data_IF_799274968139
#
_entry.id   IF_799274968139
#
_cell.length_a   1.000
_cell.length_b   1.000
_cell.length_c   1.000
_cell.angle_alpha   90.00
_cell.angle_beta   90.00
_cell.angle_gamma   90.00
#
_symmetry.space_group_name_H-M   'P 1'
#
loop_
_entity.id
_entity.type
_entity.pdbx_description
1 polymer ?
#
# COMPACT_ATOMS: atom_id res chain seq x y z
N UNK A 1 -41.28 9.11 3.89
CA UNK A 1 -40.07 10.66 4.68
C UNK A 1 -38.97 10.20 3.31
N UNK A 2 -38.38 11.65 3.40
CA UNK A 2 -37.27 11.77 2.47
C UNK A 2 -35.88 12.23 3.21
N UNK A 3 -35.06 11.45 3.11
CA UNK A 3 -34.19 11.43 3.83
C UNK A 3 -32.47 11.76 2.55
N UNK A 4 -31.69 13.25 2.56
CA UNK A 4 -30.93 13.76 1.72
C UNK A 4 -29.62 13.25 2.48
N UNK A 5 -28.92 12.29 1.60
CA UNK A 5 -27.38 12.37 1.84
C UNK A 5 -26.29 12.95 0.70
N UNK A 6 -25.60 13.73 1.47
CA UNK A 6 -24.17 14.15 0.41
C UNK A 6 -23.12 12.90 0.38
N UNK A 7 -22.71 12.87 -1.00
CA UNK A 7 -21.29 11.73 -1.31
C UNK A 7 -20.55 12.20 -0.65
N UNK A 8 -19.58 11.48 -0.08
CA UNK A 8 -18.12 12.48 0.73
C UNK A 8 -16.93 12.72 -0.01
N UNK A 9 -16.82 12.05 -1.16
CA UNK A 9 -15.72 12.36 -2.18
C UNK A 9 -14.87 10.73 -1.94
N UNK A 10 -13.95 10.79 -2.71
CA UNK A 10 -13.03 9.58 -2.52
C UNK A 10 -11.19 10.34 -2.44
N UNK A 11 -10.89 8.88 -1.83
CA UNK A 11 -9.28 9.34 -1.27
C UNK A 11 -8.54 8.25 -2.30
N UNK A 12 -7.21 9.31 -3.21
CA UNK A 12 -6.57 8.82 -4.75
C UNK A 12 -5.22 8.70 -4.29
N UNK A 13 -4.76 7.67 -4.71
CA UNK A 13 -3.23 7.75 -4.84
C UNK A 13 -2.79 9.08 -5.75
N UNK A 14 -1.59 9.69 -5.47
CA UNK A 14 -1.20 10.59 -6.37
C UNK A 14 -0.15 10.19 -7.61
N UNK A 15 0.18 8.69 -7.43
CA UNK A 15 0.15 7.95 -8.83
C UNK A 15 -0.87 7.54 -9.82
N UNK A 16 -2.39 7.84 -9.08
CA UNK A 16 -3.47 7.61 -9.43
C UNK A 16 -3.23 7.74 -11.07
N UNK A 17 -3.71 6.63 -11.56
CA UNK A 17 -3.32 6.74 -13.53
C UNK A 17 -4.44 8.11 -14.10
N UNK A 18 -3.75 8.74 -14.45
CA UNK A 18 -5.05 9.71 -15.14
C UNK A 18 -5.65 9.17 -16.06
N UNK A 19 -5.82 7.62 -16.86
CA UNK A 19 -7.18 6.82 -17.49
C UNK A 19 -8.36 6.63 -16.73
N UNK A 20 -8.13 7.11 -14.99
CA UNK A 20 -8.95 6.57 -13.73
C UNK A 20 -10.02 8.10 -14.18
N UNK A 21 -9.58 9.07 -15.05
CA UNK A 21 -10.40 10.27 -15.11
C UNK A 21 -11.70 10.15 -15.83
N UNK A 22 -12.80 9.48 -15.59
CA UNK A 22 -13.63 9.19 -17.05
C UNK A 22 -15.03 9.19 -16.38
N UNK A 23 -15.80 9.57 -17.17
CA UNK A 23 -16.84 9.71 -16.77
C UNK A 23 -17.69 9.08 -16.76
N UNK A 24 -19.03 8.50 -15.24
CA UNK A 24 -19.53 7.60 -14.89
C UNK A 24 -20.53 6.82 -15.54
N UNK A 25 -20.67 6.97 -16.98
CA UNK A 25 -22.07 6.05 -17.36
C UNK A 25 -22.03 4.81 -17.89
N UNK A 26 -21.11 4.11 -17.51
CA UNK A 26 -20.57 2.76 -17.51
C UNK A 26 -18.90 2.48 -16.77
N UNK A 27 -18.98 1.34 -16.33
CA UNK A 27 -18.12 0.26 -16.45
C UNK A 27 -17.56 -0.45 -17.25
N UNK A 28 -16.52 -0.90 -17.83
CA UNK A 28 -16.25 -1.77 -18.88
C UNK A 28 -15.27 -3.12 -17.97
N UNK A 29 -16.23 -3.69 -17.08
CA UNK A 29 -15.39 -5.34 -16.40
C UNK A 29 -14.24 -5.91 -17.29
N UNK A 30 -14.57 -5.69 -18.91
CA UNK A 30 -13.59 -6.53 -19.54
C UNK A 30 -12.15 -5.99 -19.98
N UNK A 31 -12.14 -4.59 -19.62
CA UNK A 31 -10.85 -4.13 -19.56
C UNK A 31 -10.01 -4.22 -18.96
N UNK A 32 -8.76 -4.09 -19.68
CA UNK A 32 -7.35 -4.23 -18.88
C UNK A 32 -7.09 -3.52 -17.50
N UNK A 33 -7.53 -2.46 -17.54
CA UNK A 33 -7.61 -1.55 -16.17
C UNK A 33 -8.76 -2.45 -15.00
N UNK A 34 -9.76 -2.88 -15.17
CA UNK A 34 -10.60 -3.14 -14.40
C UNK A 34 -9.99 -4.56 -13.93
N UNK A 35 -9.20 -5.37 -14.88
CA UNK A 35 -8.76 -6.69 -14.28
C UNK A 35 -7.57 -6.70 -13.85
N UNK A 36 -6.76 -5.44 -14.03
CA UNK A 36 -5.88 -5.33 -13.43
C UNK A 36 -5.74 -5.14 -11.65
N UNK A 37 -6.60 -3.96 -11.40
CA UNK A 37 -7.65 -3.68 -10.15
C UNK A 37 -7.33 -5.01 -9.43
N UNK A 38 -8.11 -6.16 -10.07
CA UNK A 38 -8.60 -7.13 -9.14
C UNK A 38 -7.51 -8.68 -9.44
N UNK A 39 -6.42 -8.45 -9.97
CA UNK A 39 -5.13 -9.28 -10.04
C UNK A 39 -4.32 -8.82 -8.98
N UNK A 40 -4.91 -8.15 -7.97
CA UNK A 40 -4.13 -7.57 -6.62
C UNK A 40 -3.39 -8.97 -6.09
N UNK A 41 -4.21 -10.24 -6.54
CA UNK A 41 -3.44 -11.20 -6.29
C UNK A 41 -2.22 -11.83 -6.73
N UNK A 42 -1.68 -11.75 -8.05
CA UNK A 42 -1.10 -12.30 -8.94
C UNK A 42 0.62 -11.64 -8.13
N UNK A 43 0.48 -10.36 -7.80
CA UNK A 43 1.57 -9.60 -7.20
C UNK A 43 1.39 -9.71 -5.73
N UNK A 44 0.80 -10.85 -5.35
CA UNK A 44 0.71 -11.46 -3.85
C UNK A 44 2.10 -11.04 -2.68
N UNK A 45 3.38 -11.98 -3.54
CA UNK A 45 4.39 -12.16 -3.19
C UNK A 45 5.24 -10.73 -3.05
N UNK A 46 5.21 -10.21 -4.58
CA UNK A 46 5.77 -9.20 -4.84
C UNK A 46 5.45 -7.64 -3.60
N UNK A 47 4.10 -7.53 -3.44
CA UNK A 47 3.66 -6.96 -2.03
C UNK A 47 3.87 -6.73 -0.77
N UNK A 48 3.94 -8.36 -0.86
CA UNK A 48 4.60 -8.91 0.70
C UNK A 48 5.86 -8.33 0.61
N UNK A 49 6.81 -8.64 -0.16
CA UNK A 49 8.33 -8.34 0.19
C UNK A 49 8.54 -6.30 -0.34
N UNK A 50 7.72 -6.16 -0.69
CA UNK A 50 8.01 -4.28 -0.61
C UNK A 50 7.67 -3.97 0.50
N UNK A 51 6.31 -4.77 1.35
CA UNK A 51 5.78 -4.27 2.74
C UNK A 51 6.89 -4.98 3.43
N UNK A 52 7.48 -5.91 3.18
CA UNK A 52 8.60 -6.28 4.04
C UNK A 52 10.11 -5.26 4.05
N UNK A 53 10.36 -5.17 3.03
CA UNK A 53 11.24 -4.30 2.46
C UNK A 53 11.31 -2.85 4.00
N UNK A 54 10.14 -2.06 3.19
CA UNK A 54 9.90 -1.13 3.92
C UNK A 54 9.50 -1.48 5.68
N UNK A 55 9.08 -2.16 5.80
CA UNK A 55 9.13 -2.53 7.76
C UNK A 55 10.41 -2.63 8.20
N UNK A 56 11.25 -3.06 7.10
CA UNK A 56 12.77 -3.07 7.91
C UNK A 56 13.13 -1.93 8.13
N UNK A 57 13.11 -0.75 7.35
CA UNK A 57 13.66 0.03 7.03
C UNK A 57 13.10 1.41 8.45
N UNK A 58 11.58 0.95 8.49
CA UNK A 58 10.80 1.49 9.87
C UNK A 58 11.33 1.02 11.23
N UNK A 59 11.43 0.19 11.17
CA UNK A 59 12.36 -0.67 12.29
C UNK A 59 13.30 -0.39 13.00
N UNK A 60 13.51 0.56 14.08
CA UNK A 60 14.66 0.29 14.68
C UNK A 60 15.53 -0.63 15.57
N UNK A 61 16.33 -0.53 15.44
CA UNK A 61 17.13 -1.95 16.08
C UNK A 61 17.28 -1.60 17.62
N UNK A 62 16.61 -2.52 18.71
CA UNK A 62 16.50 -2.84 19.63
C UNK A 62 18.35 -2.89 20.48
N UNK A 63 19.25 -2.93 19.38
CA UNK A 63 20.61 -2.94 20.28
C UNK A 63 20.58 -2.12 20.47
N UNK A 64 21.79 -2.26 21.92
CA UNK A 64 22.22 -1.01 22.84
C UNK A 64 23.45 -1.41 23.48
N UNK A 65 24.12 -0.98 23.20
CA UNK A 65 25.70 -1.01 23.52
C UNK A 65 26.21 -0.95 24.42
N UNK A 66 27.32 -1.59 25.00
CA UNK A 66 27.66 -1.52 26.43
C UNK A 66 27.83 0.14 27.38
N UNK A 67 27.35 0.85 26.50
CA UNK A 67 27.19 2.64 27.21
C UNK A 67 25.74 2.66 27.35
N UNK A 68 25.15 1.74 27.07
CA UNK A 68 24.05 2.55 26.54
C UNK A 68 22.90 3.01 25.92
N UNK A 69 23.78 3.33 24.61
CA UNK A 69 23.64 3.81 23.29
C UNK A 69 22.27 2.99 22.32
N UNK A 70 21.45 3.44 21.92
CA UNK A 70 20.25 2.33 21.34
C UNK A 70 21.32 2.18 20.04
N UNK A 71 21.59 1.78 19.11
CA UNK A 71 22.03 1.51 17.92
C UNK A 71 21.32 2.06 16.53
N UNK A 72 21.36 2.77 15.95
CA UNK A 72 20.21 3.26 14.72
C UNK A 72 20.45 3.31 13.46
N UNK A 73 21.57 1.91 13.31
CA UNK A 73 22.23 2.06 12.18
C UNK A 73 20.99 0.77 10.83
N UNK A 74 21.35 0.93 10.12
CA UNK A 74 20.37 0.56 8.70
C UNK A 74 19.97 -0.47 8.62
N UNK A 75 18.65 -1.57 8.30
CA UNK A 75 18.96 -2.94 8.48
C UNK A 75 19.24 -3.32 6.97
N UNK A 76 19.88 -4.50 7.27
CA UNK A 76 20.68 -5.49 6.36
C UNK A 76 19.94 -6.89 6.07
N UNK A 77 20.25 -7.22 4.58
CA UNK A 77 19.88 -8.64 4.88
C UNK A 77 21.05 -9.10 5.04
N UNK A 78 20.85 -10.45 6.21
CA UNK A 78 22.33 -11.23 6.45
C UNK A 78 22.05 -12.90 6.48
N UNK A 79 23.27 -13.20 6.54
CA UNK A 79 23.35 -14.98 6.42
C UNK A 79 23.61 -15.39 7.71
N UNK A 80 23.35 -16.42 8.08
CA UNK A 80 24.06 -17.22 8.79
C UNK A 80 23.90 -19.12 8.15
N UNK A 81 24.75 -19.65 8.74
CA UNK A 81 24.73 -21.07 8.25
C UNK A 81 24.03 -21.80 10.06
N UNK A 82 22.77 -22.48 9.94
CA UNK A 82 21.88 -22.84 10.73
C UNK A 82 22.15 -24.63 10.13
N UNK A 83 22.82 -25.13 11.39
CA UNK A 83 22.73 -26.90 11.64
C UNK A 83 21.88 -27.42 11.90
N UNK A 84 21.22 -28.57 11.60
CA UNK A 84 19.65 -29.09 11.78
C UNK A 84 20.07 -30.83 11.30
N UNK A 85 20.95 -31.34 12.62
CA UNK A 85 21.23 -32.54 12.31
C UNK A 85 22.75 -32.80 11.78
N UNK A 86 22.71 -33.53 10.69
CA UNK A 86 23.77 -33.57 9.75
C UNK A 86 23.92 -32.57 8.63
N UNK A 87 22.96 -31.83 8.53
CA UNK A 87 22.70 -30.94 7.41
C UNK A 87 23.03 -29.45 7.65
N UNK A 88 23.77 -28.83 7.18
CA UNK A 88 24.01 -27.24 7.25
C UNK A 88 23.48 -26.86 5.99
N UNK A 89 22.62 -25.47 6.19
CA UNK A 89 21.80 -24.78 5.32
C UNK A 89 22.16 -23.32 5.33
N UNK A 90 22.29 -22.39 4.17
CA UNK A 90 22.42 -21.39 4.48
C UNK A 90 20.75 -20.43 4.76
N UNK A 91 20.64 -19.41 5.68
CA UNK A 91 19.47 -18.69 6.40
C UNK A 91 19.65 -17.63 5.99
N UNK A 92 18.86 -16.89 5.13
CA UNK A 92 18.59 -15.11 5.11
C UNK A 92 18.01 -14.91 6.19
N UNK A 93 18.41 -13.59 6.90
CA UNK A 93 17.75 -12.98 7.74
C UNK A 93 17.39 -11.88 8.07
N UNK A 94 16.32 -10.42 8.02
CA UNK A 94 16.68 -9.05 8.37
C UNK A 94 17.33 -8.62 9.59
N UNK A 95 18.34 -8.12 9.92
CA UNK A 95 18.93 -7.72 10.81
C UNK A 95 20.13 -6.45 11.20
N UNK A 96 20.89 -5.96 11.74
CA UNK A 96 22.07 -5.09 11.83
C UNK A 96 22.49 -4.94 11.02
N UNK A 97 23.52 -3.82 10.16
CA UNK A 97 24.21 -3.62 9.48
C UNK A 97 25.49 -4.50 10.03
N UNK A 98 25.89 -4.04 11.93
CA UNK A 98 26.94 -3.72 12.06
C UNK A 98 26.78 -5.59 13.03
N UNK A 99 25.75 -6.45 12.73
CA UNK A 99 25.68 -7.98 13.31
C UNK A 99 27.15 -8.71 12.82
N UNK A 100 27.28 -9.38 13.67
CA UNK A 100 28.29 -10.76 13.76
C UNK A 100 27.67 -11.72 14.53
N UNK A 101 28.34 -13.05 13.75
CA UNK A 101 28.34 -14.26 14.16
C UNK A 101 27.83 -14.49 15.83
N UNK A 102 26.61 -15.30 16.46
CA UNK A 102 26.12 -15.66 17.73
C UNK A 102 26.21 -14.47 18.65
N UNK A 103 25.86 -13.14 18.45
CA UNK A 103 25.24 -12.10 18.89
C UNK A 103 23.83 -12.22 18.78
N UNK A 104 23.57 -11.69 20.26
CA UNK A 104 21.67 -11.63 20.16
C UNK A 104 21.27 -10.29 20.01
N UNK A 105 19.87 -10.28 19.69
CA UNK A 105 19.42 -8.99 20.30
C UNK A 105 19.88 -8.05 19.14
N UNK A 106 20.18 -8.60 17.92
CA UNK A 106 20.80 -7.95 16.70
C UNK A 106 19.55 -8.38 15.31
N UNK A 107 18.77 -9.34 15.98
CA UNK A 107 17.99 -9.81 14.53
C UNK A 107 16.41 -9.46 14.73
N UNK A 108 15.83 -8.43 14.33
CA UNK A 108 14.53 -7.93 14.17
C UNK A 108 13.73 -8.44 13.31
N UNK A 109 13.52 -9.14 12.41
CA UNK A 109 12.92 -9.41 11.65
C UNK A 109 12.86 -10.91 10.72
N UNK A 110 12.02 -11.87 11.42
CA UNK A 110 12.09 -13.19 10.55
C UNK A 110 11.29 -13.03 9.29
N UNK A 111 12.07 -13.19 8.36
CA UNK A 111 11.58 -13.40 6.62
C UNK A 111 10.14 -14.40 6.33
N UNK A 112 9.58 -13.87 6.28
CA UNK A 112 7.83 -14.50 5.92
C UNK A 112 7.86 -15.65 4.76
N UNK A 113 7.03 -16.49 4.67
CA UNK A 113 7.06 -17.55 3.45
C UNK A 113 6.70 -17.09 2.76
N UNK A 114 5.86 -16.01 2.36
CA UNK A 114 4.95 -15.26 1.60
C UNK A 114 5.64 -14.33 1.01
N UNK A 115 7.29 -14.06 1.44
CA UNK A 115 8.35 -12.75 0.91
C UNK A 115 9.17 -13.77 -0.25
N UNK A 116 9.14 -12.85 -1.53
CA UNK A 116 10.21 -13.76 -2.16
C UNK A 116 11.70 -12.91 -1.96
N UNK A 117 12.33 -14.23 -1.98
CA UNK A 117 13.42 -13.52 -1.85
C UNK A 117 14.52 -13.26 -2.95
N UNK A 118 14.03 -13.68 -3.73
CA UNK A 118 15.67 -13.28 -4.72
C UNK A 118 14.64 -11.57 -5.09
N UNK A 119 13.89 -11.08 -5.05
CA UNK A 119 12.95 -9.70 -5.07
C UNK A 119 13.80 -9.09 -3.98
N UNK A 120 13.68 -9.78 -2.25
CA UNK A 120 14.18 -8.90 -1.73
C UNK A 120 15.51 -8.46 -1.76
N UNK A 121 15.96 -9.52 -2.33
CA UNK A 121 17.77 -8.99 -2.39
C UNK A 121 18.28 -7.97 -3.22
N UNK A 122 17.41 -7.85 -4.17
CA UNK A 122 17.67 -6.91 -5.31
C UNK A 122 17.15 -5.81 -4.32
N UNK A 123 16.48 -5.75 -3.56
CA UNK A 123 15.65 -4.42 -3.13
C UNK A 123 16.82 -4.03 -2.06
N UNK A 124 17.57 -4.85 -0.93
CA UNK A 124 18.90 -4.51 -0.46
C UNK A 124 19.77 -3.85 -1.07
N UNK A 125 20.36 -4.39 -2.34
CA UNK A 125 20.96 -4.60 -3.25
C UNK A 125 21.31 -2.81 -3.72
N UNK A 126 19.90 -2.75 -4.67
CA UNK A 126 19.47 -1.94 -5.74
C UNK A 126 18.93 0.14 -5.40
N UNK A 127 17.63 -0.86 -4.45
CA UNK A 127 16.96 0.27 -4.45
C UNK A 127 17.00 0.52 -2.51
N UNK A 128 16.75 1.73 -2.45
CA UNK A 128 16.57 3.09 -2.02
C UNK A 128 14.76 3.20 -1.00
N UNK A 129 14.91 3.19 0.60
CA UNK A 129 13.72 3.35 1.26
C UNK A 129 13.67 4.43 1.91
N UNK A 130 12.58 5.53 1.34
CA UNK A 130 12.17 6.43 1.28
C UNK A 130 10.90 7.30 1.90
N UNK A 131 10.53 7.10 3.81
CA UNK A 131 9.53 7.18 4.30
C UNK A 131 8.72 8.10 4.33
N UNK A 132 9.14 9.36 3.73
CA UNK A 132 8.49 11.04 3.39
C UNK A 132 8.17 10.94 1.82
N UNK A 133 8.37 10.14 1.67
CA UNK A 133 8.39 10.17 -0.28
C UNK A 133 9.22 10.63 -0.77
N UNK A 134 9.41 10.38 -2.56
CA UNK A 134 10.76 11.41 -2.98
C UNK A 134 10.38 12.87 -3.38
N UNK A 135 11.10 13.75 -3.52
CA UNK A 135 11.03 15.49 -3.79
C UNK A 135 11.34 15.31 -5.32
N UNK A 136 10.27 15.10 -5.97
CA UNK A 136 10.10 15.05 -7.25
C UNK A 136 10.96 16.35 -8.22
N UNK A 137 11.03 17.64 -7.31
CA UNK A 137 11.55 18.75 -7.81
C UNK A 137 12.86 18.82 -7.72
N UNK A 138 13.64 17.28 -7.70
CA UNK A 138 14.85 17.28 -7.84
C UNK A 138 15.27 15.78 -8.44
N UNK A 139 14.49 15.18 -9.54
CA UNK A 139 14.64 14.03 -9.86
C UNK A 139 13.82 13.29 -10.78
N UNK A 140 14.55 13.22 -11.90
CA UNK A 140 14.23 12.80 -13.59
C UNK A 140 13.90 11.73 -13.75
N UNK A 141 13.55 11.25 -13.28
CA UNK A 141 12.93 9.45 -13.37
C UNK A 141 11.92 9.15 -13.83
N UNK A 142 11.67 9.18 -14.96
CA UNK A 142 10.53 9.16 -15.78
C UNK A 142 9.97 7.43 -15.62
N UNK A 143 9.76 7.03 -14.48
CA UNK A 143 9.31 5.41 -14.40
C UNK A 143 8.33 5.35 -13.40
N UNK A 144 7.50 6.22 -13.55
CA UNK A 144 6.28 5.95 -12.61
C UNK A 144 5.42 4.65 -12.78
N UNK A 145 5.01 3.64 -11.61
CA UNK A 145 4.30 2.71 -11.66
C UNK A 145 2.84 3.17 -11.45
N UNK A 146 1.85 2.73 -12.64
CA UNK A 146 0.60 3.73 -12.24
C UNK A 146 0.09 3.02 -11.40
N UNK A 147 -0.81 3.49 -10.00
CA UNK A 147 -1.13 3.36 -9.52
C UNK A 147 -3.19 3.27 -9.45
N UNK A 148 -3.61 2.42 -9.61
CA UNK A 148 -5.44 2.56 -9.16
C UNK A 148 -6.37 2.56 -8.21
N UNK A 149 -5.98 2.68 -6.80
CA UNK A 149 -5.95 2.34 -5.91
C UNK A 149 -6.95 3.83 -5.82
N UNK A 150 -7.90 3.81 -5.52
CA UNK A 150 -9.20 4.46 -4.90
C UNK A 150 -9.53 4.05 -4.14
N UNK A 151 -10.50 5.23 -2.95
CA UNK A 151 -10.90 4.36 -1.28
C UNK A 151 -12.17 5.37 -1.70
N UNK A 152 -13.05 5.31 -0.74
CA UNK A 152 -13.83 6.36 -0.65
C UNK A 152 -13.35 7.04 0.65
N UNK A 153 -13.95 8.22 0.88
CA UNK A 153 -13.38 8.88 2.06
C UNK A 153 -13.81 8.92 3.79
N UNK A 154 -14.74 8.00 3.65
CA UNK A 154 -15.12 7.02 4.95
C UNK A 154 -14.30 6.04 5.10
N UNK A 155 -12.94 6.01 4.59
CA UNK A 155 -11.95 4.90 4.94
C UNK A 155 -11.16 5.64 6.14
N UNK A 156 -10.70 4.81 7.35
CA UNK A 156 -9.92 5.67 7.93
C UNK A 156 -8.87 5.46 8.05
N UNK A 157 -8.18 5.32 7.00
CA UNK A 157 -6.92 4.87 7.18
C UNK A 157 -6.11 6.51 5.50
N UNK A 158 -5.30 7.33 5.99
CA UNK A 158 -4.73 8.41 5.60
C UNK A 158 -3.72 7.87 4.49
N UNK A 159 -3.34 6.54 4.92
CA UNK A 159 -2.27 6.11 4.39
C UNK A 159 -2.64 4.93 3.20
N UNK A 160 -2.32 4.76 2.29
CA UNK A 160 -2.28 3.33 1.07
C UNK A 160 -1.67 2.52 1.91
N UNK A 161 -1.92 1.41 1.46
CA UNK A 161 -1.40 0.35 2.41
C UNK A 161 -0.53 -0.81 1.36
N UNK A 162 -0.29 -0.39 -0.23
CA UNK A 162 0.76 -0.21 -0.95
C UNK A 162 1.42 0.48 -0.84
N UNK A 163 3.07 0.28 -1.29
CA UNK A 163 3.93 0.65 -1.15
C UNK A 163 4.29 0.97 -2.88
N UNK A 164 4.63 2.00 -3.21
CA UNK A 164 4.75 2.18 -4.63
C UNK A 164 6.49 2.14 -5.04
N UNK A 165 6.92 1.66 -6.01
CA UNK A 165 8.00 1.75 -6.89
C UNK A 165 8.32 2.62 -7.88
N UNK A 166 9.12 3.60 -7.56
CA UNK A 166 9.59 4.97 -8.22
C UNK A 166 11.26 4.86 -8.89
N UNK A 167 11.43 4.46 -10.14
CA UNK A 167 12.53 3.64 -9.94
C UNK A 167 13.23 2.99 -9.48
N UNK A 168 14.28 3.19 -8.81
CA UNK A 168 14.94 2.25 -7.77
C UNK A 168 14.32 2.73 -6.21
N UNK A 169 13.41 3.71 -6.11
CA UNK A 169 13.45 4.50 -4.67
C UNK A 169 11.85 3.18 -4.15
N UNK A 170 11.48 3.03 -3.17
CA UNK A 170 10.35 2.60 -2.38
C UNK A 170 9.99 3.67 -1.42
N UNK A 171 8.48 4.10 -1.87
CA UNK A 171 8.28 5.16 -1.32
C UNK A 171 6.28 5.21 -0.63
N UNK A 172 6.68 5.37 0.61
CA UNK A 172 5.05 5.40 1.00
C UNK A 172 4.39 7.00 1.33
N UNK A 173 3.22 7.18 0.67
CA UNK A 173 2.50 8.33 0.46
C UNK A 173 1.43 8.51 0.88
N UNK A 174 1.14 9.63 1.91
CA UNK A 174 -0.17 10.37 1.64
C UNK A 174 -1.23 10.04 0.94
N UNK A 175 -2.75 9.86 1.47
CA UNK A 175 -3.72 10.38 0.44
C UNK A 175 -4.01 11.08 -0.48
N UNK A 176 -3.77 11.60 -1.25
CA UNK A 176 -4.68 12.46 -2.01
C UNK A 176 -6.28 12.70 -1.76
N UNK A 177 -7.04 13.91 -0.78
CA UNK A 177 -8.35 13.84 -0.95
C UNK A 177 -8.76 14.58 -1.97
N UNK A 178 -9.74 14.14 -2.94
CA UNK A 178 -10.48 14.69 -4.06
C UNK A 178 -11.78 15.61 -3.27
N UNK A 179 -11.66 16.76 -4.19
CA UNK A 179 -13.15 17.87 -3.87
C UNK A 179 -14.28 16.80 -3.65
N UNK A 180 -15.07 17.76 -2.64
CA UNK A 180 -16.21 17.16 -1.86
C UNK A 180 -16.74 16.34 -3.24
N UNK A 181 -17.64 15.46 -3.20
CA UNK A 181 -18.45 15.08 -4.84
C UNK A 181 -19.89 15.92 -4.57
N UNK A 182 -20.40 16.76 -5.73
CA UNK A 182 -21.46 17.21 -5.80
C UNK A 182 -22.58 16.36 -5.60
N UNK A 183 -22.53 15.34 -5.80
CA UNK A 183 -23.78 14.45 -5.77
C UNK A 183 -24.31 14.16 -4.80
N UNK A 184 -25.66 14.40 -5.11
CA UNK A 184 -27.09 14.04 -3.58
C UNK A 184 -27.54 12.82 -4.06
N UNK A 185 -28.10 11.86 -3.13
CA UNK A 185 -28.36 10.61 -2.87
C UNK A 185 -30.11 11.36 -2.40
N UNK A 186 -30.93 10.96 -3.06
CA UNK A 186 -32.25 11.33 -1.93
C UNK A 186 -32.92 9.60 -1.78
N UNK A 187 -33.62 9.21 -0.47
CA UNK A 187 -34.15 8.70 -0.34
C UNK A 187 -35.60 8.27 -0.08
N UNK A 188 -36.48 7.68 0.05
CA UNK A 188 -37.82 7.80 -0.41
C UNK A 188 -38.25 6.97 0.54
N UNK A 189 -38.55 6.64 1.74
CA UNK A 189 -38.69 5.55 2.17
C UNK A 189 -40.52 5.06 2.61
N UNK A 190 -40.88 5.03 2.50
CA UNK A 190 -42.69 4.38 2.55
C UNK A 190 -42.78 4.49 3.83
N UNK A 191 -43.86 5.40 4.29
CA UNK A 191 -44.41 4.91 5.88
C UNK A 191 -44.80 3.83 6.10
N UNK A 192 -45.03 3.03 5.43
CA UNK A 192 -45.26 1.17 5.48
C UNK A 192 -44.60 0.55 4.57
N UNK A 193 -43.77 -0.24 4.98
CA UNK A 193 -42.83 -0.89 4.26
C UNK A 193 -43.62 -2.20 3.85
N UNK A 194 -44.79 -2.73 4.65
CA UNK A 194 -45.32 -3.83 4.60
C UNK A 194 -46.62 -3.81 3.34
N UNK A 195 -47.08 -3.03 3.41
CA UNK A 195 -47.90 -2.13 1.99
C UNK A 195 -46.74 -1.96 1.23
N UNK A 196 -46.05 -1.70 1.36
CA UNK A 196 -44.41 -0.38 -0.02
C UNK A 196 -43.22 -0.73 0.52
N UNK A 197 -43.13 -2.66 0.17
CA UNK A 197 -41.67 -2.98 0.11
C UNK A 197 -40.65 -1.89 -0.71
N UNK A 198 -40.80 -1.54 -1.36
CA UNK A 198 -39.60 -0.39 -1.88
C UNK A 198 -38.99 0.31 -1.30
N UNK A 199 -37.89 0.79 -1.29
CA UNK A 199 -37.15 2.21 -0.81
C UNK A 199 -36.60 2.50 -2.61
N UNK A 200 -37.07 3.74 -2.64
CA UNK A 200 -36.58 4.55 -3.82
C UNK A 200 -35.28 5.27 -3.45
N UNK A 201 -34.25 5.27 -4.43
CA UNK A 201 -33.05 6.22 -4.16
C UNK A 201 -32.98 7.03 -5.49
N UNK A 202 -32.59 8.04 -5.38
CA UNK A 202 -32.49 9.18 -6.63
C UNK A 202 -31.15 9.73 -6.44
N UNK A 203 -30.13 9.43 -7.31
CA UNK A 203 -28.77 10.20 -7.73
C UNK A 203 -28.85 11.29 -8.33
N UNK A 204 -28.79 12.50 -7.70
CA UNK A 204 -28.88 14.18 -8.82
C UNK A 204 -27.24 14.45 -8.47
N UNK A 205 -27.07 15.10 -9.80
CA UNK A 205 -25.70 15.24 -10.52
C UNK A 205 -24.39 14.60 -10.66
N UNK A 206 -23.57 14.71 -11.12
CA UNK A 206 -22.11 14.65 -12.26
C UNK A 206 -21.31 14.48 -10.80
N UNK A 207 -20.65 12.88 -11.07
CA UNK A 207 -19.61 12.81 -10.07
C UNK A 207 -18.50 13.61 -10.42
N UNK A 208 -17.28 14.14 -10.09
CA UNK A 208 -16.37 14.92 -10.43
C UNK A 208 -14.99 14.05 -9.67
N UNK A 209 -15.07 12.57 -9.73
CA UNK A 209 -13.99 12.06 -9.29
C UNK A 209 -14.17 10.33 -10.15
N UNK A 210 -13.32 9.26 -9.86
CA UNK A 210 -13.63 8.35 -10.19
C UNK A 210 -14.29 7.59 -9.30
N UNK A 211 -15.56 6.21 -10.16
CA UNK A 211 -15.64 5.36 -8.86
C UNK A 211 -14.59 4.64 -8.21
N UNK A 212 -15.57 4.59 -6.92
CA UNK A 212 -14.15 3.26 -6.20
C UNK A 212 -14.68 2.18 -7.42
N UNK A 213 -13.03 1.35 -6.97
CA UNK A 213 -13.38 0.16 -7.62
C UNK A 213 -14.15 -0.83 -6.61
N UNK A 214 -14.95 -1.47 -7.31
CA UNK A 214 -16.02 -2.00 -6.54
C UNK A 214 -15.62 -3.10 -5.91
#
# INVERSE_FOLDING_TARGET
FKEERKVLGVKMCEFASKELDVDHISVDFASSFFKNIFNANEKFFEKATLCTFAKTHEYKCGYVDQNGIRYDGASKLNEFIQVIGSIASKKKFIGCAKWHFREKNYRYLTIPNNVDLELLEIMFDKHFYHPRGIDFEKDESDIIEECFTIRPNSTRSDEFPFLHKVGDCIVKRIVKKSTACPVKFYYIIPKNLKECPFIVTISIGQHNHPSPPS
#
